data_IF_518099441556
#
_entry.id   IF_518099441556
#
_cell.length_a   1.000
_cell.length_b   1.000
_cell.length_c   1.000
_cell.angle_alpha   90.00
_cell.angle_beta   90.00
_cell.angle_gamma   90.00
#
_symmetry.space_group_name_H-M   'P 1'
#
loop_
_entity.id
_entity.type
_entity.pdbx_description
1 polymer ?
#
# COMPACT_ATOMS: atom_id res chain seq x y z
N UNK A 1 47.33 -44.90 58.80
CA UNK A 1 47.97 -43.44 59.21
C UNK A 1 47.10 -42.32 58.42
N UNK A 2 46.72 -41.59 58.49
CA UNK A 2 45.94 -40.73 57.79
C UNK A 2 47.13 -39.70 57.61
N UNK A 3 47.10 -38.37 56.23
CA UNK A 3 47.87 -37.93 55.17
C UNK A 3 48.38 -36.58 55.82
N UNK A 4 49.43 -36.16 54.95
CA UNK A 4 49.42 -34.58 54.78
C UNK A 4 50.33 -34.44 53.50
N UNK A 5 50.79 -33.07 53.00
CA UNK A 5 49.57 -32.24 52.44
C UNK A 5 50.91 -31.42 51.68
N UNK A 6 50.35 -30.79 50.10
CA UNK A 6 50.74 -29.73 49.83
C UNK A 6 51.85 -28.75 49.07
N UNK A 7 52.37 -29.25 48.04
CA UNK A 7 51.98 -27.08 47.50
C UNK A 7 52.87 -27.74 45.76
N UNK A 8 51.76 -27.56 44.63
CA UNK A 8 52.38 -27.37 43.81
C UNK A 8 51.27 -26.19 43.18
N UNK A 9 51.51 -25.44 42.89
CA UNK A 9 50.99 -23.70 41.82
C UNK A 9 50.25 -24.65 40.98
N UNK A 10 48.74 -24.01 41.01
CA UNK A 10 47.84 -23.18 40.11
C UNK A 10 48.61 -23.13 38.46
N UNK A 11 47.99 -23.82 37.22
CA UNK A 11 47.63 -23.07 36.26
C UNK A 11 46.60 -23.75 35.33
N UNK A 12 45.54 -23.99 35.56
CA UNK A 12 43.94 -23.71 35.15
C UNK A 12 43.40 -22.38 34.50
N UNK A 13 43.69 -22.01 33.76
CA UNK A 13 43.13 -20.86 33.31
C UNK A 13 43.61 -20.68 32.22
N UNK A 14 42.81 -21.41 30.67
CA UNK A 14 43.86 -20.52 29.53
C UNK A 14 42.49 -21.34 28.03
N UNK A 15 41.30 -22.31 28.45
CA UNK A 15 40.21 -22.81 27.99
C UNK A 15 38.68 -22.52 27.98
N UNK A 16 39.37 -20.56 28.27
CA UNK A 16 37.20 -20.06 28.31
C UNK A 16 38.08 -18.62 27.70
N UNK A 17 38.14 -18.94 26.41
CA UNK A 17 37.99 -17.57 25.37
C UNK A 17 36.40 -17.75 24.98
N UNK A 18 35.12 -17.25 25.72
CA UNK A 18 34.16 -17.23 25.83
C UNK A 18 34.27 -16.86 24.71
N UNK A 19 33.21 -17.18 23.64
CA UNK A 19 32.66 -16.31 22.63
C UNK A 19 31.63 -15.43 23.11
N UNK A 20 32.11 -14.37 23.78
CA UNK A 20 31.24 -13.55 23.68
C UNK A 20 31.20 -13.04 22.27
N UNK A 21 29.63 -13.44 21.79
CA UNK A 21 28.67 -12.76 21.12
C UNK A 21 28.88 -11.16 21.76
N UNK A 22 29.65 -10.16 20.94
CA UNK A 22 29.30 -8.76 21.28
C UNK A 22 27.94 -9.21 20.91
N UNK A 23 26.71 -8.97 22.21
CA UNK A 23 25.41 -8.75 22.00
C UNK A 23 25.62 -7.22 21.95
N UNK A 24 25.53 -6.66 20.40
CA UNK A 24 25.59 -5.03 20.30
C UNK A 24 24.22 -4.40 21.20
N UNK A 25 24.23 -4.23 22.37
CA UNK A 25 22.79 -4.06 22.80
C UNK A 25 22.34 -2.52 22.32
N UNK A 26 21.60 -2.65 21.20
CA UNK A 26 21.22 -1.48 20.90
C UNK A 26 20.43 -0.24 21.60
N UNK A 27 20.28 1.22 21.44
CA UNK A 27 19.84 2.13 21.73
C UNK A 27 18.44 1.98 21.96
N UNK A 28 17.08 1.92 22.31
CA UNK A 28 16.16 2.01 22.17
C UNK A 28 15.40 3.62 22.58
N UNK A 29 14.86 4.43 21.76
CA UNK A 29 14.61 5.97 21.88
C UNK A 29 12.80 5.54 21.49
N UNK A 30 12.51 5.64 22.51
CA UNK A 30 10.55 5.55 22.23
C UNK A 30 10.48 7.53 22.00
N UNK A 31 9.67 7.42 21.31
CA UNK A 31 9.05 9.36 21.15
C UNK A 31 7.49 8.82 21.14
N UNK A 32 6.84 9.66 21.77
CA UNK A 32 5.32 9.71 21.56
C UNK A 32 5.05 10.42 20.21
N UNK A 33 4.51 10.64 18.78
CA UNK A 33 4.16 10.90 17.85
C UNK A 33 2.65 11.50 17.67
N UNK A 34 2.89 12.38 16.63
CA UNK A 34 1.24 12.74 16.21
C UNK A 34 0.83 12.69 14.84
N UNK A 35 0.16 12.54 14.38
CA UNK A 35 -0.04 12.39 12.86
C UNK A 35 -0.40 13.83 12.38
N UNK A 36 0.31 13.73 10.96
CA UNK A 36 0.18 14.97 10.22
C UNK A 36 1.67 15.17 10.36
N UNK A 37 2.58 15.30 11.44
CA UNK A 37 4.10 15.40 11.63
C UNK A 37 4.48 15.13 10.93
N UNK A 38 6.18 15.77 10.32
CA UNK A 38 6.85 15.18 9.81
C UNK A 38 8.56 15.43 10.83
N UNK A 39 8.76 14.20 10.89
CA UNK A 39 9.86 13.79 12.16
C UNK A 39 11.15 14.01 11.06
N UNK A 40 11.91 14.72 11.69
CA UNK A 40 13.12 14.49 10.89
C UNK A 40 14.31 14.14 11.72
N UNK A 41 14.64 12.68 11.81
CA UNK A 41 15.69 12.06 13.07
C UNK A 41 16.85 11.94 12.34
N UNK A 42 17.41 11.39 13.34
CA UNK A 42 18.91 9.99 12.49
C UNK A 42 18.87 9.02 13.42
N UNK A 43 19.82 7.87 12.78
CA UNK A 43 19.70 6.67 13.38
C UNK A 43 20.85 6.05 12.95
N UNK A 44 21.72 5.28 13.97
CA UNK A 44 23.02 4.35 13.44
C UNK A 44 23.20 3.26 13.85
N UNK A 45 23.51 2.05 13.42
CA UNK A 45 23.95 0.50 14.19
C UNK A 45 23.72 0.41 15.44
N UNK A 46 24.11 1.16 16.69
CA UNK A 46 23.44 1.36 17.89
C UNK A 46 22.60 2.24 18.42
N UNK A 47 21.30 2.71 17.52
CA UNK A 47 20.74 3.14 17.82
C UNK A 47 19.51 3.00 17.07
N UNK A 48 18.24 2.85 17.53
CA UNK A 48 16.98 2.36 17.21
C UNK A 48 15.88 3.63 17.56
N UNK A 49 14.94 3.97 16.95
CA UNK A 49 14.01 4.91 17.15
C UNK A 49 12.48 4.05 17.45
N UNK A 50 11.65 4.08 18.02
CA UNK A 50 10.07 3.69 18.29
C UNK A 50 9.57 5.15 17.96
N UNK A 51 8.54 5.20 17.36
CA UNK A 51 7.25 5.88 17.35
C UNK A 51 6.22 5.37 17.81
N UNK A 52 5.24 6.05 18.50
CA UNK A 52 4.75 5.63 19.12
C UNK A 52 2.98 6.60 18.73
N UNK A 53 2.20 5.73 17.90
CA UNK A 53 1.45 6.95 17.30
C UNK A 53 -0.24 6.20 18.19
N UNK A 54 -0.96 7.09 18.63
CA UNK A 54 -2.27 6.25 19.16
C UNK A 54 -3.20 7.15 18.50
N UNK A 55 -4.69 6.28 18.24
CA UNK A 55 -5.57 5.69 17.29
C UNK A 55 -6.73 5.41 17.99
N UNK A 56 -8.10 5.91 18.04
CA UNK A 56 -9.15 5.23 18.60
C UNK A 56 -9.83 4.09 17.32
N UNK A 57 -10.24 3.34 17.50
CA UNK A 57 -10.77 2.32 16.46
C UNK A 57 -11.84 1.44 17.07
N UNK A 58 -12.72 1.37 16.61
CA UNK A 58 -13.79 0.20 17.08
C UNK A 58 -12.61 -1.53 16.85
N UNK A 59 -12.79 -2.23 17.96
CA UNK A 59 -12.23 -3.73 17.69
C UNK A 59 -12.24 -4.11 16.91
N UNK A 60 -10.96 -5.17 16.32
CA UNK A 60 -10.01 -5.79 16.91
C UNK A 60 -9.27 -6.67 15.75
N UNK A 61 -7.94 -6.42 15.44
CA UNK A 61 -7.30 -8.27 14.97
C UNK A 61 -6.01 -7.63 14.51
N UNK A 62 -5.17 -8.80 14.64
CA UNK A 62 -3.36 -8.98 13.92
C UNK A 62 -3.22 -8.04 13.69
N UNK A 63 -2.05 -7.49 13.84
CA UNK A 63 -1.09 -6.62 13.22
C UNK A 63 0.06 -7.28 12.37
N UNK A 64 -0.76 -6.68 10.74
CA UNK A 64 0.14 -7.23 9.81
C UNK A 64 1.21 -6.30 9.87
N UNK A 65 2.67 -6.70 9.99
CA UNK A 65 3.91 -6.04 10.33
C UNK A 65 4.17 -5.68 8.98
N UNK A 66 4.16 -4.44 9.02
CA UNK A 66 4.95 -4.23 7.47
C UNK A 66 5.72 -3.44 7.41
N UNK A 67 7.18 -4.09 6.93
CA UNK A 67 8.66 -3.90 6.76
C UNK A 67 9.02 -3.73 5.33
N UNK A 68 9.64 -2.52 5.36
CA UNK A 68 10.64 -2.24 4.03
C UNK A 68 11.42 -1.49 4.19
N UNK A 69 12.24 -1.49 3.17
CA UNK A 69 14.03 -1.16 3.23
C UNK A 69 13.89 0.34 2.54
N UNK A 70 14.30 1.26 3.26
CA UNK A 70 15.46 3.15 2.75
C UNK A 70 16.55 2.79 2.19
N UNK A 71 17.04 2.80 1.18
CA UNK A 71 16.23 2.81 -0.10
C UNK A 71 15.46 1.41 -0.20
N UNK A 72 14.33 1.57 -1.33
CA UNK A 72 13.48 0.63 -2.44
C UNK A 72 14.07 0.41 -3.07
N UNK A 73 14.88 -0.59 -3.92
CA UNK A 73 15.58 -1.47 -4.69
C UNK A 73 14.33 -1.74 -5.62
N UNK A 74 14.09 -1.56 -6.81
CA UNK A 74 13.26 -2.08 -7.76
C UNK A 74 13.99 -2.86 -8.64
N UNK A 75 13.57 -3.63 -9.79
CA UNK A 75 14.50 -4.18 -10.39
C UNK A 75 13.27 -4.12 -12.11
N UNK A 76 14.24 -3.71 -13.10
CA UNK A 76 13.55 -3.50 -14.29
C UNK A 76 13.89 -5.25 -15.12
N UNK A 77 13.67 -5.38 -16.13
CA UNK A 77 13.52 -6.68 -17.30
C UNK A 77 15.16 -6.86 -17.67
N UNK A 78 16.05 -5.88 -17.82
CA UNK A 78 17.38 -5.64 -17.75
C UNK A 78 17.84 -5.92 -16.44
N UNK A 79 17.29 -6.24 -15.79
CA UNK A 79 17.98 -6.39 -14.22
C UNK A 79 18.94 -5.02 -13.96
N UNK A 80 18.50 -3.88 -14.72
CA UNK A 80 18.27 -2.54 -13.92
C UNK A 80 18.28 -2.44 -12.55
N UNK A 81 18.68 -1.79 -11.52
CA UNK A 81 18.52 -1.63 -10.07
C UNK A 81 18.36 -0.17 -10.10
N UNK A 82 16.83 0.24 -9.66
CA UNK A 82 16.40 1.51 -9.49
C UNK A 82 15.78 2.05 -8.01
N UNK A 83 16.70 2.73 -7.47
CA UNK A 83 16.93 3.16 -5.60
C UNK A 83 16.22 3.88 -5.99
N UNK A 84 14.95 3.73 -4.79
CA UNK A 84 13.76 5.01 -4.25
C UNK A 84 14.53 5.36 -2.58
N UNK A 85 14.67 6.35 -2.97
CA UNK A 85 14.56 6.97 -1.66
C UNK A 85 13.26 8.01 -0.38
N UNK A 86 12.50 7.92 -1.55
CA UNK A 86 11.13 8.74 -0.72
C UNK A 86 10.56 7.42 -1.17
N UNK A 87 9.68 6.54 -0.23
CA UNK A 87 8.48 5.35 -0.18
C UNK A 87 7.53 5.97 0.71
N UNK A 88 6.11 5.25 0.56
CA UNK A 88 5.24 5.45 1.08
C UNK A 88 3.95 4.04 1.09
N UNK A 89 3.55 4.24 1.91
CA UNK A 89 2.79 2.89 2.28
C UNK A 89 1.16 3.28 2.99
N UNK A 90 0.07 2.52 2.61
CA UNK A 90 -1.06 2.55 2.84
C UNK A 90 -1.55 1.42 3.88
N UNK A 91 -1.44 1.68 5.13
CA UNK A 91 -2.05 0.22 6.19
C UNK A 91 -3.44 0.00 5.72
N UNK A 92 -3.15 -1.30 5.30
CA UNK A 92 -4.52 -2.07 5.46
C UNK A 92 -5.29 -2.16 6.91
N UNK A 93 -6.23 -2.00 6.90
CA UNK A 93 -7.01 -2.12 8.57
C UNK A 93 -8.01 -3.90 7.95
N UNK A 94 -7.79 -4.86 8.55
CA UNK A 94 -8.56 -6.12 9.15
C UNK A 94 -10.03 -5.41 9.14
N UNK A 95 -11.12 -6.30 9.06
CA UNK A 95 -12.10 -5.87 9.39
C UNK A 95 -12.77 -6.12 10.13
N UNK A 96 -13.67 -5.13 10.89
CA UNK A 96 -13.59 -4.72 12.77
C UNK A 96 -15.08 -5.86 12.52
N UNK A 97 -14.75 -6.63 13.86
CA UNK A 97 -15.96 -7.74 13.92
C UNK A 97 -16.14 -7.12 15.12
N UNK A 98 -17.90 -6.60 15.06
CA UNK A 98 -18.63 -5.84 15.78
C UNK A 98 -18.75 -4.49 16.94
N UNK A 99 -19.35 -3.67 16.52
CA UNK A 99 -19.01 -2.66 16.88
C UNK A 99 -19.69 -2.35 18.44
N UNK A 100 -18.89 -2.83 19.73
CA UNK A 100 -18.59 -2.67 21.05
C UNK A 100 -17.74 -2.34 21.46
N UNK A 101 -17.45 -0.90 21.98
CA UNK A 101 -16.46 -0.85 22.90
C UNK A 101 -15.19 -0.37 22.12
N UNK A 102 -15.06 1.33 21.85
CA UNK A 102 -13.87 1.97 21.53
C UNK A 102 -12.93 1.66 22.07
N UNK A 103 -11.92 1.18 21.48
CA UNK A 103 -10.83 1.42 22.34
C UNK A 103 -9.77 2.02 21.74
N UNK A 104 -8.72 2.89 22.63
CA UNK A 104 -7.69 3.76 22.29
C UNK A 104 -6.36 2.34 21.63
N UNK A 105 -5.94 2.07 20.64
CA UNK A 105 -5.26 1.42 20.23
C UNK A 105 -3.81 2.08 19.33
N UNK A 106 -2.83 1.66 19.97
CA UNK A 106 -1.59 2.23 19.37
C UNK A 106 -0.98 1.33 18.47
N UNK A 107 0.03 1.83 17.31
CA UNK A 107 0.48 1.26 16.62
C UNK A 107 2.02 2.43 16.41
N UNK A 108 3.08 0.85 16.10
CA UNK A 108 4.44 1.44 16.37
C UNK A 108 5.01 1.47 14.83
N UNK A 109 6.11 2.64 14.40
CA UNK A 109 6.56 2.69 13.48
C UNK A 109 8.31 2.48 14.21
N UNK A 110 9.04 1.73 14.14
CA UNK A 110 10.06 1.08 14.47
C UNK A 110 11.55 1.52 12.82
N UNK A 111 12.33 2.40 13.57
CA UNK A 111 13.22 2.94 12.27
C UNK A 111 14.69 2.50 13.15
N UNK A 112 15.63 1.52 12.12
CA UNK A 112 16.71 1.30 12.58
C UNK A 112 17.59 1.40 11.02
N UNK A 113 19.30 1.10 11.58
CA UNK A 113 19.62 1.01 10.51
C UNK A 113 21.01 -0.04 10.30
N UNK A 114 21.46 -0.31 9.78
CA UNK A 114 22.74 -1.18 10.45
C UNK A 114 23.89 0.00 9.71
N UNK A 115 24.11 1.23 9.66
CA UNK A 115 25.04 1.90 9.10
C UNK A 115 25.80 2.48 10.48
N UNK A 116 26.90 1.64 10.50
CA UNK A 116 27.70 2.54 12.03
C UNK A 116 27.86 4.55 11.56
N UNK A 117 27.88 4.91 10.40
CA UNK A 117 27.68 6.30 10.22
C UNK A 117 26.18 7.17 10.50
N UNK A 118 26.15 8.42 10.74
CA UNK A 118 25.08 8.96 10.88
C UNK A 118 23.92 8.88 9.83
N UNK A 119 22.83 8.13 9.45
CA UNK A 119 21.80 8.21 8.73
C UNK A 119 20.66 8.94 9.04
N UNK A 120 20.02 10.41 8.02
CA UNK A 120 18.86 10.66 8.51
C UNK A 120 17.97 11.02 7.92
N UNK A 121 16.64 10.63 8.41
CA UNK A 121 15.74 10.64 7.12
C UNK A 121 14.67 11.13 8.13
N UNK A 122 13.98 11.28 7.25
CA UNK A 122 12.41 11.75 7.30
C UNK A 122 11.25 11.13 7.40
N UNK A 123 9.94 10.92 8.58
CA UNK A 123 8.84 9.89 8.82
C UNK A 123 7.78 11.02 8.93
N UNK A 124 6.54 10.49 8.12
CA UNK A 124 5.00 11.30 7.95
C UNK A 124 4.47 9.89 8.03
N UNK A 125 3.03 10.48 8.99
CA UNK A 125 2.10 9.92 9.13
C UNK A 125 1.17 10.02 9.17
N UNK A 126 0.17 10.27 8.02
CA UNK A 126 -1.03 10.91 7.74
C UNK A 126 -2.39 10.22 7.66
N UNK A 127 -3.26 10.76 8.12
CA UNK A 127 -4.76 9.96 7.98
C UNK A 127 -5.22 10.63 6.43
N UNK A 128 -5.61 9.06 5.60
CA UNK A 128 -6.03 8.87 4.34
C UNK A 128 -7.33 9.71 4.36
N UNK A 129 -7.47 10.91 3.80
CA UNK A 129 -8.83 11.23 3.89
C UNK A 129 -9.19 10.60 2.17
N UNK A 130 -10.37 10.71 2.32
CA UNK A 130 -11.72 9.78 1.04
C UNK A 130 -11.39 8.73 -0.02
N UNK A 131 -10.30 7.59 1.81
CA UNK A 131 -10.21 6.34 1.56
C UNK A 131 -11.35 5.56 1.14
N UNK A 132 -12.48 6.16 1.54
CA UNK A 132 -13.73 5.31 0.63
C UNK A 132 -14.11 6.12 -0.12
N UNK A 133 -14.34 5.30 -1.84
CA UNK A 133 -14.50 6.38 -2.91
C UNK A 133 -15.95 6.43 -2.67
N UNK A 134 -17.11 7.86 -3.55
CA UNK A 134 -17.90 7.91 -3.16
C UNK A 134 -18.59 7.81 -4.87
N UNK A 135 -19.60 7.28 -5.39
CA UNK A 135 -20.04 6.97 -6.46
C UNK A 135 -20.06 8.06 -6.98
N UNK A 136 -19.77 8.65 -8.60
CA UNK A 136 -20.07 9.54 -9.47
C UNK A 136 -18.98 10.97 -9.06
N UNK A 137 -18.22 10.14 -7.58
CA UNK A 137 -17.53 11.41 -7.47
C UNK A 137 -15.95 11.13 -7.94
N UNK A 138 -15.71 12.35 -8.49
CA UNK A 138 -14.14 11.97 -9.40
C UNK A 138 -12.82 12.32 -7.95
N UNK A 139 -12.25 10.91 -7.62
CA UNK A 139 -10.96 11.49 -6.93
C UNK A 139 -9.98 11.26 -7.81
N UNK A 140 -9.12 12.17 -7.68
CA UNK A 140 -7.60 12.89 -7.99
C UNK A 140 -6.28 12.41 -7.05
N UNK A 141 -5.57 11.80 -7.75
CA UNK A 141 -4.35 11.61 -7.17
C UNK A 141 -3.16 10.91 -7.56
N UNK A 142 -1.89 11.00 -7.09
CA UNK A 142 -0.60 10.54 -7.76
C UNK A 142 -0.24 9.42 -7.42
N UNK A 143 0.11 8.62 -8.19
CA UNK A 143 1.26 6.99 -8.19
C UNK A 143 2.22 6.87 -8.85
N UNK A 144 3.01 6.35 -7.79
CA UNK A 144 4.57 5.57 -8.21
C UNK A 144 4.73 4.31 -7.82
N UNK A 145 6.03 3.74 -8.27
CA UNK A 145 6.46 2.83 -7.96
C UNK A 145 6.50 2.11 -6.18
N UNK A 146 7.54 3.10 -5.82
CA UNK A 146 6.93 3.65 -3.91
C UNK A 146 6.54 3.72 -3.42
N UNK A 147 5.47 4.29 -4.17
CA UNK A 147 3.76 5.11 -3.68
C UNK A 147 2.93 4.16 -4.15
N UNK A 148 2.39 3.13 -4.01
CA UNK A 148 0.91 2.50 -4.78
C UNK A 148 -0.20 3.14 -3.66
N UNK A 149 -1.31 3.31 -4.09
CA UNK A 149 -2.46 3.61 -3.72
C UNK A 149 -3.17 2.99 -3.97
N UNK A 150 -4.50 2.62 -2.80
CA UNK A 150 -5.64 1.96 -2.99
C UNK A 150 -6.63 2.34 -2.46
N UNK A 151 -8.23 2.13 -2.90
CA UNK A 151 -9.07 2.69 -1.84
C UNK A 151 -10.13 2.20 -1.92
N UNK A 152 -11.52 2.27 -1.09
CA UNK A 152 -12.54 0.70 -0.69
C UNK A 152 -13.46 1.77 -1.62
N UNK A 153 -13.86 0.48 -2.25
CA UNK A 153 -15.59 1.11 -2.85
C UNK A 153 -17.11 0.26 -1.72
N UNK A 154 -17.31 0.49 -1.69
CA UNK A 154 -18.60 0.10 -0.77
C UNK A 154 -19.92 0.15 -2.16
N UNK A 155 -20.68 -0.77 -2.02
CA UNK A 155 -21.78 -1.23 -3.26
C UNK A 155 -22.81 -0.30 -2.67
N UNK A 156 -23.72 0.80 -2.83
CA UNK A 156 -24.83 1.81 -2.65
C UNK A 156 -26.10 0.87 -3.01
N UNK A 157 -26.71 0.99 -1.70
CA UNK A 157 -28.21 -0.17 -1.55
C UNK A 157 -28.63 0.05 -3.51
N UNK A 158 -29.62 -1.28 -3.99
CA UNK A 158 -29.70 -1.62 -5.05
C UNK A 158 -28.76 -1.28 -6.17
N UNK A 159 -27.82 -1.32 -6.23
CA UNK A 159 -26.83 -1.11 -7.65
C UNK A 159 -26.24 -2.44 -7.48
N UNK A 160 -25.88 -3.45 -8.25
CA UNK A 160 -25.42 -4.38 -8.09
C UNK A 160 -24.45 -4.41 -9.31
N UNK A 161 -24.31 -4.01 -10.04
CA UNK A 161 -22.96 -3.75 -11.09
C UNK A 161 -22.60 -1.82 -11.28
N UNK A 162 -21.19 -1.53 -11.36
CA UNK A 162 -20.52 -0.79 -11.44
C UNK A 162 -19.53 -0.83 -12.17
N UNK A 163 -18.85 0.23 -12.42
CA UNK A 163 -17.85 0.73 -13.96
C UNK A 163 -16.57 1.22 -13.01
N UNK A 164 -15.60 0.66 -12.79
CA UNK A 164 -14.41 1.19 -12.05
C UNK A 164 -13.65 1.92 -13.38
N UNK A 165 -13.08 3.39 -13.32
CA UNK A 165 -12.91 3.96 -14.51
C UNK A 165 -11.62 4.94 -13.83
N UNK A 166 -10.63 4.46 -14.68
CA UNK A 166 -9.22 5.66 -14.10
C UNK A 166 -9.17 6.23 -15.82
N UNK A 167 -8.57 7.27 -14.89
CA UNK A 167 -8.15 8.09 -16.97
C UNK A 167 -7.10 9.17 -16.36
N UNK A 168 -6.03 9.20 -17.05
CA UNK A 168 -4.70 10.32 -16.95
C UNK A 168 -4.44 11.13 -18.32
N UNK A 169 -4.00 12.83 -17.90
CA UNK A 169 -3.41 13.00 -18.76
C UNK A 169 -2.53 12.63 -19.72
N UNK A 170 -1.57 11.96 -19.27
CA UNK A 170 0.14 11.23 -19.50
C UNK A 170 -0.15 9.82 -20.43
N UNK A 171 0.14 9.32 -20.85
CA UNK A 171 0.13 8.37 -21.74
C UNK A 171 1.03 7.49 -20.66
N UNK A 172 2.04 8.05 -20.01
CA UNK A 172 3.15 7.17 -19.63
C UNK A 172 3.30 7.83 -18.17
N UNK A 173 3.81 7.27 -16.96
CA UNK A 173 4.63 6.24 -16.91
C UNK A 173 3.40 4.60 -17.30
N UNK A 174 3.53 3.39 -17.70
CA UNK A 174 2.38 2.42 -17.21
C UNK A 174 2.20 2.54 -15.72
N UNK A 175 0.73 2.03 -15.63
CA UNK A 175 0.51 1.73 -14.29
C UNK A 175 -0.68 0.29 -14.35
N UNK A 176 -1.19 -0.04 -13.26
CA UNK A 176 -1.91 -1.75 -13.37
C UNK A 176 -3.07 -0.95 -12.41
N UNK A 177 -4.22 -1.10 -12.91
CA UNK A 177 -5.16 -1.17 -12.01
C UNK A 177 -5.44 -2.68 -11.37
N UNK A 178 -6.02 -2.76 -10.14
CA UNK A 178 -6.54 -4.38 -9.81
C UNK A 178 -7.77 -3.87 -8.62
N UNK A 179 -8.88 -5.00 -9.44
CA UNK A 179 -9.84 -5.22 -8.36
C UNK A 179 -10.03 -6.59 -7.31
N UNK A 180 -9.47 -5.80 -6.07
CA UNK A 180 -9.24 -6.89 -4.95
C UNK A 180 -10.25 -7.15 -3.90
N UNK A 181 -10.41 -8.26 -3.47
CA UNK A 181 -11.47 -8.29 -2.31
C UNK A 181 -10.52 -7.51 -0.85
N UNK A 182 -11.88 -7.10 -0.02
CA UNK A 182 -11.66 -6.88 1.52
C UNK A 182 -10.93 -7.84 1.84
N UNK A 183 -9.64 -8.06 1.83
CA UNK A 183 -8.86 -8.64 2.18
C UNK A 183 -7.17 -8.33 2.36
N UNK A 184 -6.39 -8.57 3.92
CA UNK A 184 -5.32 -8.26 4.17
C UNK A 184 -3.91 -9.32 4.27
N UNK A 185 -3.26 -9.18 3.77
CA UNK A 185 -2.52 -8.09 2.91
C UNK A 185 -2.94 -7.50 1.63
N UNK A 186 -3.05 -6.40 1.09
CA UNK A 186 -3.57 -5.72 -0.02
C UNK A 186 -2.03 -5.99 -1.18
N UNK A 187 -2.66 -6.55 -2.46
CA UNK A 187 -1.42 -6.97 -3.17
C UNK A 187 -1.30 -5.45 -4.38
N UNK A 188 -0.94 -4.31 -3.62
CA UNK A 188 -0.63 -3.17 -4.12
C UNK A 188 1.19 -2.74 -4.32
N UNK A 189 1.97 -3.87 -4.90
CA UNK A 189 3.24 -3.63 -4.94
C UNK A 189 3.18 -4.39 -6.67
N UNK A 190 4.30 -3.49 -7.47
CA UNK A 190 4.30 -4.14 -8.94
C UNK A 190 4.70 -5.50 -8.85
N UNK A 191 5.28 -6.11 -7.71
CA UNK A 191 5.63 -7.84 -7.96
C UNK A 191 4.04 -8.80 -8.08
N UNK A 192 3.09 -8.18 -7.40
CA UNK A 192 1.99 -8.93 -6.71
C UNK A 192 0.73 -8.20 -7.38
N UNK A 193 0.41 -7.20 -7.53
CA UNK A 193 -0.91 -6.37 -7.89
C UNK A 193 -1.63 -6.66 -9.25
N UNK A 194 -0.83 -8.10 -9.82
CA UNK A 194 -1.70 -8.72 -11.02
C UNK A 194 -1.90 -10.65 -10.75
N UNK A 195 -1.79 -10.31 -9.12
CA UNK A 195 -2.03 -11.94 -9.21
C UNK A 195 -3.02 -12.16 -8.53
N UNK A 196 -3.88 -11.08 -8.13
CA UNK A 196 -5.30 -11.71 -7.89
C UNK A 196 -6.35 -10.59 -8.14
N UNK A 197 -7.64 -11.12 -8.22
CA UNK A 197 -8.68 -10.01 -9.05
C UNK A 197 -8.88 -10.45 -9.99
N UNK A 198 -9.55 -8.84 -10.60
CA UNK A 198 -9.46 -8.68 -12.23
C UNK A 198 -8.58 -7.04 -12.62
N UNK A 199 -7.40 -7.44 -13.20
CA UNK A 199 -6.79 -6.19 -13.02
C UNK A 199 -7.00 -5.79 -14.96
N UNK A 200 -6.13 -4.35 -15.01
CA UNK A 200 -6.11 -4.04 -16.12
C UNK A 200 -5.38 -3.02 -16.06
N UNK A 201 -3.82 -3.12 -17.43
CA UNK A 201 -3.05 -1.69 -17.68
C UNK A 201 -3.28 -0.72 -18.26
N UNK A 202 -3.08 0.02 -17.90
CA UNK A 202 -3.63 1.61 -18.11
C UNK A 202 -2.35 2.35 -18.41
N UNK A 203 -2.50 3.36 -19.96
CA UNK A 203 -1.89 3.69 -20.69
C UNK A 203 -2.35 5.43 -20.01
N UNK A 204 -3.57 5.67 -20.59
CA UNK A 204 -4.39 6.95 -20.10
C UNK A 204 -6.01 6.31 -20.05
N UNK A 205 -6.17 5.84 -20.31
CA UNK A 205 -7.76 5.32 -19.78
C UNK A 205 -7.48 3.50 -19.17
N UNK A 206 -8.44 2.95 -18.40
CA UNK A 206 -9.19 1.71 -17.82
C UNK A 206 -10.11 1.92 -17.47
N UNK A 207 -10.76 0.81 -17.65
CA UNK A 207 -11.95 0.56 -17.15
C UNK A 207 -12.46 -0.72 -16.28
N UNK A 208 -12.63 -1.12 -15.23
CA UNK A 208 -13.11 -2.80 -14.81
C UNK A 208 -14.38 -2.69 -14.96
N UNK A 209 -15.49 -3.18 -15.20
CA UNK A 209 -17.12 -3.18 -14.77
C UNK A 209 -16.89 -4.46 -13.50
N UNK A 210 -17.29 -4.80 -12.51
CA UNK A 210 -17.20 -4.82 -11.22
C UNK A 210 -18.79 -5.14 -10.54
N UNK A 211 -19.30 -6.35 -10.53
CA UNK A 211 -20.93 -7.30 -9.87
C UNK A 211 -20.28 -7.01 -8.45
N UNK A 212 -21.39 -6.89 -8.21
CA UNK A 212 -21.51 -6.85 -6.48
C UNK A 212 -21.49 -8.38 -6.00
N UNK A 213 -22.12 -9.46 -6.67
CA UNK A 213 -21.65 -10.76 -6.30
C UNK A 213 -20.51 -11.54 -6.06
N UNK A 214 -19.85 -10.57 -6.95
CA UNK A 214 -18.08 -11.63 -7.00
C UNK A 214 -17.23 -11.10 -5.59
N UNK A 215 -17.95 -9.96 -4.60
CA UNK A 215 -17.59 -9.83 -3.44
C UNK A 215 -18.09 -10.28 -2.33
N UNK A 216 -17.71 -10.98 -1.11
CA UNK A 216 -18.57 -11.11 -0.24
C UNK A 216 -18.74 -10.15 0.71
N UNK A 217 -18.11 -9.00 0.91
CA UNK A 217 -18.27 -7.97 1.70
C UNK A 217 -19.32 -6.87 1.29
N UNK A 218 -19.41 -6.97 -0.11
CA UNK A 218 -20.34 -6.16 -0.65
C UNK A 218 -19.77 -4.54 -1.12
N UNK A 219 -17.94 -5.28 -1.19
CA UNK A 219 -17.01 -4.27 -1.45
C UNK A 219 -15.79 -4.33 -1.81
N UNK A 220 -15.34 -3.67 -2.33
CA UNK A 220 -13.94 -4.24 -2.67
C UNK A 220 -12.60 -2.86 -2.73
N UNK A 221 -11.71 -3.84 -2.90
CA UNK A 221 -9.81 -2.60 -3.22
C UNK A 221 -10.03 -2.23 -3.97
N UNK A 222 -9.45 -1.34 -5.16
CA UNK A 222 -9.23 -0.54 -5.98
C UNK A 222 -7.58 -0.60 -6.33
N UNK A 223 -6.88 -1.32 -6.34
CA UNK A 223 -5.36 -0.66 -5.91
C UNK A 223 -4.85 -0.42 -7.61
N UNK A 224 -4.03 0.85 -7.46
CA UNK A 224 -3.19 1.24 -8.77
C UNK A 224 -1.65 1.73 -7.86
N UNK A 225 -1.17 0.78 -9.10
CA UNK A 225 0.55 0.78 -9.34
C UNK A 225 0.89 1.51 -10.42
N UNK A 226 2.22 1.94 -10.03
CA UNK A 226 2.80 2.09 -11.85
C UNK A 226 4.26 1.75 -11.79
N UNK A 227 4.46 0.92 -12.84
CA UNK A 227 5.31 0.01 -13.08
C UNK A 227 6.70 0.72 -13.71
N UNK A 228 7.82 -0.09 -12.97
CA UNK A 228 9.20 0.73 -13.32
C UNK A 228 9.29 1.04 -14.72
N UNK A 229 8.86 0.04 -15.84
CA UNK A 229 9.74 0.31 -17.42
C UNK A 229 7.45 -0.02 -18.00
N UNK A 230 7.87 0.76 -19.21
CA UNK A 230 6.68 1.09 -19.74
C UNK A 230 5.91 -0.49 -20.56
N UNK A 231 6.71 -1.31 -20.33
CA UNK A 231 6.54 -2.79 -21.04
C UNK A 231 5.05 -3.51 -21.05
N UNK A 232 4.96 -3.15 -19.95
CA UNK A 232 3.41 -4.01 -19.75
C UNK A 232 2.50 -3.25 -20.25
N UNK A 233 2.36 -1.90 -21.05
CA UNK A 233 1.50 -1.32 -21.30
C UNK A 233 1.63 -1.29 -22.85
N UNK A 234 3.35 -1.24 -23.50
CA UNK A 234 3.24 -1.13 -24.95
C UNK A 234 4.72 -2.04 -25.35
N UNK A 235 4.48 -3.13 -25.86
CA UNK A 235 5.46 -4.11 -26.28
C UNK A 235 7.05 -3.55 -27.01
N UNK A 236 6.75 -1.84 -27.44
CA UNK A 236 8.35 -1.58 -27.60
C UNK A 236 9.11 -0.85 -26.28
N UNK A 237 10.38 -0.96 -26.13
CA UNK A 237 10.84 -0.65 -24.53
C UNK A 237 10.93 0.88 -25.04
N UNK A 238 10.80 1.30 -24.35
CA UNK A 238 11.09 3.31 -24.50
C UNK A 238 12.25 3.06 -24.59
N UNK A 239 12.88 4.00 -25.13
CA UNK A 239 14.21 4.30 -25.83
C UNK A 239 14.96 4.18 -24.23
N UNK A 240 15.90 3.77 -23.64
CA UNK A 240 16.23 3.66 -23.01
C UNK A 240 16.99 4.77 -22.26
N UNK A 241 17.52 5.58 -23.07
CA UNK A 241 17.89 7.28 -22.74
C UNK A 241 16.70 8.14 -22.25
N UNK A 242 15.90 7.77 -21.74
CA UNK A 242 14.73 8.57 -21.28
C UNK A 242 14.27 7.99 -19.46
N UNK A 243 15.19 6.71 -19.05
CA UNK A 243 14.98 6.37 -17.91
C UNK A 243 15.70 6.95 -16.99
N UNK A 244 16.34 7.97 -17.09
CA UNK A 244 17.37 8.81 -16.42
C UNK A 244 16.36 9.18 -14.87
N UNK A 245 15.36 8.99 -14.36
CA UNK A 245 14.78 9.36 -13.17
C UNK A 245 13.59 8.85 -12.81
N UNK A 246 14.08 7.25 -12.18
CA UNK A 246 13.11 6.44 -11.33
C UNK A 246 12.14 7.47 -10.85
N UNK A 247 12.84 8.18 -9.87
CA UNK A 247 12.01 9.07 -9.53
C UNK A 247 11.20 10.44 -9.96
N UNK A 248 11.17 10.28 -10.96
CA UNK A 248 9.98 10.95 -11.82
C UNK A 248 8.84 10.16 -12.61
N UNK A 249 8.63 9.29 -12.14
CA UNK A 249 7.99 7.97 -12.42
C UNK A 249 6.55 7.99 -11.73
N UNK A 250 5.99 9.16 -11.94
CA UNK A 250 5.01 9.70 -11.20
C UNK A 250 4.07 9.78 -11.78
N UNK A 251 2.94 9.54 -11.75
CA UNK A 251 1.34 9.57 -12.59
C UNK A 251 -0.05 9.80 -11.91
N UNK A 252 -0.74 10.95 -12.10
CA UNK A 252 -1.45 11.56 -11.89
C UNK A 252 -2.34 10.94 -12.43
N UNK A 253 -3.93 10.49 -11.81
CA UNK A 253 -4.96 9.89 -12.20
C UNK A 253 -5.95 10.35 -11.33
N UNK A 254 -7.23 10.27 -12.43
CA UNK A 254 -8.68 9.97 -11.78
C UNK A 254 -9.26 9.39 -11.64
N UNK A 255 -9.83 9.09 -10.34
CA UNK A 255 -10.52 7.60 -11.00
C UNK A 255 -12.30 8.27 -10.09
N UNK A 256 -13.46 7.31 -11.20
CA UNK A 256 -14.47 7.38 -10.73
C UNK A 256 -15.13 6.19 -10.48
N UNK A 257 -16.21 5.85 -9.59
CA UNK A 257 -16.85 4.66 -10.00
C UNK A 257 -18.42 5.03 -10.30
N UNK A 258 -18.63 4.20 -10.94
CA UNK A 258 -20.57 4.75 -11.24
C UNK A 258 -21.47 3.50 -11.50
N UNK A 259 -22.55 4.06 -11.40
CA UNK A 259 -23.37 2.42 -11.67
C UNK A 259 -23.51 2.46 -13.11
N UNK A 260 -23.79 0.54 -13.40
CA UNK A 260 -24.04 0.66 -14.77
C UNK A 260 -25.49 0.37 -14.80
N UNK A 261 -25.79 1.61 -15.36
CA UNK A 261 -27.56 1.05 -15.79
C UNK A 261 -27.80 0.95 -16.62
N UNK A 262 -28.41 -0.27 -16.69
CA UNK A 262 -28.65 -1.12 -17.64
C UNK A 262 -29.77 -0.73 -19.16
N UNK A 263 -28.62 -0.10 -20.39
CA UNK A 263 -29.42 0.90 -21.38
C UNK A 263 -30.86 -0.10 -21.97
N UNK A 264 -31.50 -1.43 -21.17
CA UNK A 264 -32.53 -1.66 -21.64
C UNK A 264 -33.93 -1.16 -20.87
N UNK A 265 -33.37 -0.46 -20.27
CA UNK A 265 -34.78 0.49 -19.28
C UNK A 265 -34.83 1.75 -19.86
N UNK A 266 -33.87 2.41 -20.46
CA UNK A 266 -34.03 3.43 -21.65
C UNK A 266 -34.36 3.22 -22.56
N UNK A 267 -34.71 2.33 -23.35
CA UNK A 267 -35.43 1.80 -24.58
C UNK A 267 -36.97 1.72 -24.45
N UNK A 268 -37.19 0.97 -23.13
CA UNK A 268 -38.68 0.56 -22.38
C UNK A 268 -38.82 2.09 -22.22
N UNK A 269 -38.58 3.00 -21.76
CA UNK A 269 -39.29 4.22 -21.29
C UNK A 269 -39.14 4.76 -22.93
N UNK A 270 -38.64 4.82 -23.54
CA UNK A 270 -39.01 5.64 -25.12
C UNK A 270 -39.71 4.80 -25.72
N UNK A 271 -40.09 3.52 -25.47
CA UNK A 271 -41.28 3.25 -26.47
C UNK A 271 -42.66 3.77 -25.40
N UNK A 272 -42.40 3.59 -24.21
CA UNK A 272 -43.47 3.63 -23.09
C UNK A 272 -44.56 4.98 -23.60
N UNK A 273 -43.50 5.53 -23.99
CA UNK A 273 -43.89 7.59 -24.04
C UNK A 273 -44.45 7.56 -25.60
N UNK A 274 -43.83 6.82 -26.71
CA UNK A 274 -44.15 6.98 -28.40
C UNK A 274 -45.57 6.47 -27.92
N UNK A 275 -45.98 5.32 -27.30
CA UNK A 275 -47.16 4.99 -27.50
C UNK A 275 -48.06 5.31 -26.86
N UNK A 276 -48.10 6.65 -26.46
CA UNK A 276 -48.87 7.87 -25.22
C UNK A 276 -49.46 8.87 -26.07
N UNK A 277 -48.48 9.23 -27.27
CA UNK A 277 -48.60 10.58 -28.25
C UNK A 277 -49.23 10.05 -29.38
N UNK A 278 -49.62 8.59 -29.56
CA UNK A 278 -50.30 7.73 -31.24
C UNK A 278 -52.02 7.80 -30.71
N UNK A 279 -52.40 8.37 -29.54
CA UNK A 279 -54.17 8.17 -28.90
C UNK A 279 -54.82 8.97 -29.29
N UNK A 280 -54.89 9.99 -29.69
CA UNK A 280 -56.06 11.21 -29.52
C UNK A 280 -55.34 12.35 -30.91
N UNK A 281 -56.07 12.10 -32.13
CA UNK A 281 -56.78 12.21 -33.31
C UNK A 281 -57.31 11.73 -34.04
N UNK A 282 -58.79 11.64 -34.06
CA UNK A 282 -59.83 12.15 -34.64
C UNK A 282 -61.21 11.05 -33.98
#
# INVERSE_FOLDING_TARGET
MSPQRWICLRFTIFLWICVTQLVQTQNVNHKDAEFDVTYSDSVTSRSQIIYKFSRTIDRNTKQAVLSFQVPLMLRGVAQNEYPFYRIGRTLCHPPIKSASETQTQSFFVDVSTLSGQRTNYELQVSRLQSFTLQTDQKLNFAVSPSQPQYFKYVFPEGVDTVIVKVRSKMKFPCSVMSIQDIQCPVYDLEQNVDFIGKYQTITKLGAITVQRKDFGSNSFYVAVVVKIEDEACDHFPSNPEKISDAEKRTKILDLVVSPVVDKLVLYQDERRDSSRMRGERL
#
